data_IF_712022698366
#
_entry.id   IF_712022698366
#
_cell.length_a   1.000
_cell.length_b   1.000
_cell.length_c   1.000
_cell.angle_alpha   90.00
_cell.angle_beta   90.00
_cell.angle_gamma   90.00
#
_symmetry.space_group_name_H-M   'P 1'
#
loop_
_entity.id
_entity.type
_entity.pdbx_description
1 polymer ?
#
# COMPACT_ATOMS: atom_id res chain seq x y z
N UNK A 1 24.87 -35.59 10.33
CA UNK A 1 23.15 -34.76 10.12
C UNK A 1 23.46 -34.15 8.67
N UNK A 2 22.34 -34.23 8.41
CA UNK A 2 22.39 -33.89 6.37
C UNK A 2 21.73 -32.68 7.03
N UNK A 3 22.54 -31.52 5.77
CA UNK A 3 22.24 -29.78 5.77
C UNK A 3 21.00 -30.36 5.16
N UNK A 4 19.78 -29.84 4.81
CA UNK A 4 19.03 -29.39 3.84
C UNK A 4 19.30 -28.04 3.67
N UNK A 5 20.09 -28.13 2.14
CA UNK A 5 20.03 -26.55 1.62
C UNK A 5 19.08 -26.44 0.53
N UNK A 6 18.57 -25.14 0.70
CA UNK A 6 17.73 -24.51 -0.14
C UNK A 6 18.33 -23.26 -0.29
N UNK A 7 17.50 -23.34 -2.20
CA UNK A 7 18.18 -22.11 -2.95
C UNK A 7 17.58 -20.79 -1.90
N UNK A 8 17.77 -19.74 -2.44
CA UNK A 8 17.44 -18.62 -1.89
C UNK A 8 16.16 -18.25 -2.56
N UNK A 9 15.37 -17.61 -2.37
CA UNK A 9 14.67 -16.79 -2.94
C UNK A 9 15.01 -15.55 -3.96
N UNK A 10 14.23 -15.27 -4.94
CA UNK A 10 14.46 -14.73 -6.11
C UNK A 10 13.36 -14.20 -6.49
N UNK A 11 13.36 -12.47 -6.13
CA UNK A 11 12.37 -12.06 -6.59
C UNK A 11 12.26 -11.72 -8.51
N UNK A 12 11.29 -11.94 -9.17
CA UNK A 12 11.37 -11.24 -10.85
C UNK A 12 10.31 -10.25 -10.85
N UNK A 13 9.53 -9.72 -9.69
CA UNK A 13 8.82 -8.94 -10.18
C UNK A 13 7.45 -7.94 -9.24
N UNK A 14 6.72 -7.29 -9.09
CA UNK A 14 5.35 -7.10 -8.68
C UNK A 14 4.83 -6.35 -9.21
N UNK A 15 3.38 -6.98 -8.87
CA UNK A 15 2.08 -5.94 -9.34
C UNK A 15 0.69 -5.78 -9.14
N UNK A 16 0.41 -4.91 -8.62
CA UNK A 16 0.83 -3.64 -9.36
C UNK A 16 2.17 -2.83 -8.58
N UNK A 17 2.92 -2.00 -9.44
CA UNK A 17 3.69 -1.38 -8.96
C UNK A 17 3.25 0.30 -7.99
N UNK A 18 2.21 0.20 -8.07
CA UNK A 18 1.69 1.24 -7.81
C UNK A 18 0.24 0.90 -6.61
N UNK A 19 0.14 1.27 -5.34
CA UNK A 19 -0.77 1.37 -4.66
C UNK A 19 -1.01 2.90 -3.28
N UNK A 20 -2.17 2.79 -2.98
CA UNK A 20 -2.41 3.64 -2.11
C UNK A 20 -1.75 3.71 -0.77
N UNK A 21 -1.22 4.81 -0.50
CA UNK A 21 -0.72 5.38 1.05
C UNK A 21 -1.78 4.64 1.70
N UNK A 22 -2.79 5.00 1.83
CA UNK A 22 -4.01 4.60 3.11
C UNK A 22 -3.63 2.84 3.12
N UNK A 23 -2.62 1.75 2.35
CA UNK A 23 -2.98 0.60 2.42
C UNK A 23 -3.82 -0.16 2.10
N UNK A 24 -4.02 -1.47 2.82
CA UNK A 24 -5.12 -2.50 2.34
C UNK A 24 -5.30 -3.02 0.66
N UNK A 25 -4.71 -2.22 -0.19
CA UNK A 25 -4.41 -3.06 -1.60
C UNK A 25 -3.27 -4.35 -1.36
N UNK A 26 -3.43 -4.71 -2.60
CA UNK A 26 -2.80 -6.34 -2.32
C UNK A 26 -2.19 -6.39 -4.02
N UNK A 27 -1.18 -6.57 -3.52
CA UNK A 27 -0.07 -6.72 -4.62
C UNK A 27 0.74 -8.21 -4.92
N UNK A 28 1.02 -8.61 -6.23
CA UNK A 28 1.16 -10.25 -6.43
C UNK A 28 2.75 -9.52 -6.68
N UNK A 29 3.60 -10.46 -5.61
CA UNK A 29 4.77 -10.34 -6.23
C UNK A 29 5.52 -11.81 -6.99
N UNK A 30 6.42 -11.62 -7.92
CA UNK A 30 6.49 -13.11 -8.49
C UNK A 30 8.05 -13.70 -8.36
N UNK A 31 8.50 -14.53 -8.77
CA UNK A 31 9.97 -14.90 -8.50
C UNK A 31 10.10 -16.60 -9.21
N UNK A 32 11.14 -17.26 -8.00
CA UNK A 32 11.18 -18.31 -7.94
C UNK A 32 11.57 -18.72 -6.20
N UNK A 33 11.55 -19.47 -6.01
CA UNK A 33 12.30 -20.64 -4.29
C UNK A 33 11.42 -19.72 -3.45
N UNK A 34 10.07 -19.86 -3.60
CA UNK A 34 9.22 -18.98 -2.33
C UNK A 34 8.60 -20.24 -1.27
N UNK A 35 9.42 -21.05 -1.70
CA UNK A 35 8.87 -22.84 -1.24
C UNK A 35 7.79 -23.52 -1.63
N UNK A 36 7.34 -24.41 -0.81
CA UNK A 36 6.46 -25.52 -1.30
C UNK A 36 5.34 -25.50 -0.79
N UNK A 37 5.17 -24.93 0.21
CA UNK A 37 3.72 -24.46 0.91
C UNK A 37 4.05 -23.25 2.10
N UNK A 38 2.83 -22.58 2.52
CA UNK A 38 3.15 -21.73 3.67
C UNK A 38 3.26 -22.01 4.39
N UNK A 39 4.61 -21.22 4.98
CA UNK A 39 5.37 -21.91 6.29
C UNK A 39 6.61 -20.67 6.75
N UNK A 40 5.90 -19.71 7.11
CA UNK A 40 6.34 -17.90 7.20
C UNK A 40 7.21 -17.64 6.45
N UNK A 41 6.79 -17.33 4.83
CA UNK A 41 7.25 -16.48 4.23
C UNK A 41 6.73 -14.72 4.60
N UNK A 42 7.63 -14.38 4.66
CA UNK A 42 7.10 -13.17 4.76
C UNK A 42 7.34 -11.81 3.58
N UNK A 43 6.73 -10.82 3.43
CA UNK A 43 6.93 -9.97 2.28
C UNK A 43 6.86 -8.55 2.88
N UNK A 44 7.85 -7.91 2.89
CA UNK A 44 7.83 -6.00 3.42
C UNK A 44 7.87 -5.27 2.18
N UNK A 45 7.09 -4.02 2.43
CA UNK A 45 7.26 -3.02 1.63
C UNK A 45 8.38 -1.54 2.00
N UNK A 46 9.40 -1.59 1.77
CA UNK A 46 10.30 -0.66 1.89
C UNK A 46 11.03 -1.10 3.75
N UNK A 47 10.40 -0.52 4.75
CA UNK A 47 10.21 -1.09 6.25
C UNK A 47 9.09 -1.67 7.23
N UNK A 48 7.85 -1.54 6.39
CA UNK A 48 7.08 -2.29 6.97
C UNK A 48 7.03 -3.53 6.25
N UNK A 49 6.73 -4.44 7.16
CA UNK A 49 5.79 -5.85 6.98
C UNK A 49 4.45 -5.74 6.16
N UNK A 50 4.22 -6.48 5.49
CA UNK A 50 3.07 -6.99 4.74
C UNK A 50 1.59 -7.17 5.92
N UNK A 51 0.51 -6.61 5.95
CA UNK A 51 -0.56 -7.33 6.98
C UNK A 51 -0.86 -8.31 7.05
N UNK A 52 -0.86 -9.13 5.61
CA UNK A 52 -1.24 -10.76 5.11
C UNK A 52 -0.43 -10.93 4.21
N UNK A 53 0.15 -12.18 3.96
CA UNK A 53 1.16 -12.24 3.25
C UNK A 53 0.45 -14.09 2.57
N UNK A 54 0.12 -14.58 1.57
CA UNK A 54 -0.15 -15.38 1.09
C UNK A 54 0.26 -16.27 -0.15
N UNK A 55 0.98 -17.22 0.06
CA UNK A 55 1.61 -17.63 -0.82
C UNK A 55 0.96 -18.73 -1.50
N UNK A 56 1.28 -18.40 -2.98
CA UNK A 56 0.38 -19.29 -3.99
C UNK A 56 0.32 -20.47 -4.47
N UNK A 57 2.20 -19.93 -4.95
CA UNK A 57 3.39 -20.94 -5.53
C UNK A 57 4.52 -20.83 -5.05
N UNK A 58 5.35 -21.59 -5.61
CA UNK A 58 6.57 -21.19 -5.32
C UNK A 58 7.39 -20.05 -5.75
N UNK A 59 6.92 -19.94 -7.30
CA UNK A 59 7.01 -18.50 -7.50
C UNK A 59 6.01 -17.40 -7.47
N UNK A 60 5.29 -17.38 -6.81
CA UNK A 60 4.09 -16.36 -6.41
C UNK A 60 3.74 -16.23 -5.17
N UNK A 61 3.18 -15.34 -4.86
CA UNK A 61 3.10 -14.85 -2.99
C UNK A 61 1.70 -13.56 -3.14
N UNK A 62 0.95 -13.33 -2.68
CA UNK A 62 0.13 -12.20 -2.27
C UNK A 62 0.55 -11.20 -0.85
N UNK A 63 0.44 -10.15 -0.65
CA UNK A 63 1.21 -9.30 -0.18
C UNK A 63 -0.11 -8.30 -0.04
N UNK A 64 -0.85 -7.99 1.42
CA UNK A 64 -1.83 -6.90 1.80
C UNK A 64 -0.73 -5.66 2.02
N UNK A 65 -0.97 -4.52 1.42
CA UNK A 65 -0.37 -3.28 1.93
C UNK A 65 -0.24 -2.86 2.83
N UNK A 66 0.40 -2.79 3.77
CA UNK A 66 0.29 -2.24 5.04
C UNK A 66 0.41 -0.13 4.71
N UNK A 67 -0.05 0.41 5.34
CA UNK A 67 0.35 2.01 5.49
C UNK A 67 1.30 2.19 5.04
N UNK A 68 1.58 3.69 4.30
CA UNK A 68 2.59 3.66 3.78
C UNK A 68 3.14 5.27 3.17
N UNK A 69 4.18 5.92 3.11
CA UNK A 69 4.20 7.01 2.90
C UNK A 69 4.56 7.21 1.27
N UNK A 70 3.90 8.54 0.86
CA UNK A 70 4.39 8.84 -0.76
C UNK A 70 5.41 8.61 -1.53
N UNK A 71 6.61 7.81 -1.55
CA UNK A 71 7.51 7.11 -1.49
C UNK A 71 7.52 6.03 -2.59
N UNK A 72 9.00 5.84 -3.10
CA UNK A 72 9.02 4.54 -3.70
C UNK A 72 9.97 3.72 -2.87
N UNK A 73 9.56 2.64 -2.86
CA UNK A 73 9.96 1.76 -2.17
C UNK A 73 10.15 0.43 -2.63
N UNK A 74 11.54 -0.22 -1.71
CA UNK A 74 12.08 -1.45 -1.81
C UNK A 74 10.90 -2.67 -1.88
N UNK A 75 10.81 -4.12 -2.23
CA UNK A 75 10.17 -4.59 -1.93
C UNK A 75 11.14 -6.11 -1.41
N UNK A 76 10.54 -6.21 -0.35
CA UNK A 76 11.63 -7.50 -0.31
C UNK A 76 10.66 -8.99 0.44
N UNK A 77 11.43 -10.16 0.59
CA UNK A 77 10.67 -11.55 0.87
C UNK A 77 11.73 -12.20 1.65
N UNK A 78 11.10 -12.47 2.07
CA UNK A 78 12.04 -13.72 3.20
C UNK A 78 11.20 -14.90 3.47
N UNK A 79 12.15 -15.95 3.21
CA UNK A 79 11.79 -17.50 3.00
C UNK A 79 12.71 -18.01 4.17
N UNK A 80 12.73 -19.05 4.85
CA UNK A 80 13.55 -19.78 5.54
C UNK A 80 14.41 -19.22 5.88
N UNK A 81 14.88 -17.96 6.54
CA UNK A 81 15.92 -17.22 7.05
C UNK A 81 16.40 -16.20 6.25
N UNK A 82 16.19 -17.25 4.56
CA UNK A 82 16.83 -16.23 3.47
C UNK A 82 16.03 -14.86 3.00
N UNK A 83 17.02 -13.92 2.26
CA UNK A 83 16.22 -12.76 2.08
C UNK A 83 16.35 -12.24 0.68
N UNK A 84 15.51 -11.78 -0.20
CA UNK A 84 15.66 -11.33 -1.37
C UNK A 84 14.45 -10.02 -1.68
N UNK A 85 15.36 -8.97 -2.31
CA UNK A 85 15.27 -7.53 -2.43
C UNK A 85 15.31 -6.92 -3.84
N UNK A 86 14.12 -6.10 -4.30
CA UNK A 86 13.86 -5.64 -5.19
C UNK A 86 13.92 -4.43 -5.13
N UNK A 87 15.03 -3.40 -5.00
CA UNK A 87 14.63 -2.12 -4.89
C UNK A 87 14.27 -1.28 -5.96
N UNK A 88 13.53 -0.31 -5.13
CA UNK A 88 12.27 0.77 -6.07
C UNK A 88 11.42 0.37 -6.96
N UNK A 89 10.85 -0.94 -6.66
CA UNK A 89 9.54 -1.31 -7.20
C UNK A 89 8.91 -0.69 -7.12
N UNK A 90 8.68 -0.61 -6.19
CA UNK A 90 7.17 0.10 -5.66
C UNK A 90 6.83 1.15 -5.41
N UNK A 91 6.00 2.29 -5.19
CA UNK A 91 5.22 3.54 -5.35
C UNK A 91 3.95 3.77 -4.77
N UNK A 92 3.91 4.02 -3.24
CA UNK A 92 2.54 4.74 -2.87
C UNK A 92 2.10 6.21 -3.31
N UNK A 93 1.01 6.27 -4.10
CA UNK A 93 -0.01 6.96 -4.46
C UNK A 93 -0.83 7.50 -3.65
N UNK A 94 -1.12 8.68 -3.83
CA UNK A 94 -2.57 9.52 -2.52
C UNK A 94 -3.26 9.01 -2.60
N UNK A 95 -4.14 8.39 -1.75
CA UNK A 95 -5.12 8.01 -1.87
C UNK A 95 -6.42 8.89 -2.57
N UNK A 96 -7.19 8.58 -3.69
CA UNK A 96 -7.95 9.37 -4.26
C UNK A 96 -8.95 9.62 -3.72
N UNK A 97 -9.46 11.09 -4.06
CA UNK A 97 -10.39 11.52 -2.97
C UNK A 97 -12.16 10.53 -2.93
N UNK A 98 -12.35 10.03 -3.77
CA UNK A 98 -12.99 8.97 -3.75
C UNK A 98 -13.12 7.95 -2.80
N UNK A 99 -12.39 6.81 -2.37
CA UNK A 99 -11.51 6.46 -1.28
C UNK A 99 -11.70 7.11 -0.13
N UNK A 100 -11.23 8.02 -0.06
CA UNK A 100 -11.50 9.11 1.33
C UNK A 100 -13.25 9.35 1.45
N UNK A 101 -13.92 9.43 0.47
CA UNK A 101 -15.29 9.63 0.77
C UNK A 101 -15.97 8.25 1.28
N UNK A 102 -15.93 7.06 0.79
CA UNK A 102 -16.48 5.80 0.82
C UNK A 102 -15.73 5.69 2.63
N UNK A 103 -14.86 5.57 2.58
CA UNK A 103 -14.07 5.12 4.11
C UNK A 103 -14.77 6.19 4.72
N UNK A 104 -15.01 7.23 5.03
CA UNK A 104 -15.92 8.53 6.03
C UNK A 104 -17.50 8.12 5.34
N UNK A 105 -18.58 7.84 4.77
CA UNK A 105 -19.83 7.78 4.30
C UNK A 105 -20.53 9.17 4.30
N UNK A 106 -19.54 10.21 4.93
CA UNK A 106 -19.86 11.52 4.56
C UNK A 106 -19.70 12.46 3.40
N UNK A 107 -20.42 12.74 2.27
CA UNK A 107 -20.81 13.54 0.87
C UNK A 107 -19.08 14.56 1.12
N UNK A 108 -18.31 14.18 0.54
CA UNK A 108 -17.77 14.53 -0.20
C UNK A 108 -17.84 16.13 -0.68
N UNK A 109 -18.44 16.86 -0.13
CA UNK A 109 -18.50 18.55 -0.58
C UNK A 109 -16.92 18.76 -0.67
N UNK A 110 -16.83 19.88 -1.86
CA UNK A 110 -14.87 19.98 -1.86
C UNK A 110 -14.30 20.98 -1.08
N UNK A 111 -14.11 20.90 -0.02
CA UNK A 111 -13.79 21.67 1.22
C UNK A 111 -12.42 20.96 1.78
N UNK A 112 -12.05 19.86 1.12
CA UNK A 112 -11.12 19.27 1.91
C UNK A 112 -9.68 19.86 1.44
N UNK A 113 -8.64 20.25 2.25
CA UNK A 113 -7.69 20.71 1.50
C UNK A 113 -6.81 19.80 1.13
N UNK A 114 -7.11 18.59 1.12
CA UNK A 114 -6.06 16.87 0.03
C UNK A 114 -7.03 16.65 -1.44
N UNK A 115 -7.99 17.67 -1.08
CA UNK A 115 -9.21 17.41 -2.45
C UNK A 115 -9.06 18.96 -3.42
N UNK A 116 -8.09 19.63 -3.42
CA UNK A 116 -8.12 20.71 -4.01
C UNK A 116 -7.66 20.36 -5.86
N UNK A 117 -8.95 20.64 -6.46
CA UNK A 117 -8.66 20.80 -7.96
C UNK A 117 -7.83 21.86 -8.23
N UNK A 118 -7.11 22.01 -8.91
CA UNK A 118 -6.29 23.07 -9.81
C UNK A 118 -6.89 24.45 -10.24
N UNK A 119 -6.38 24.95 -10.98
CA UNK A 119 -6.53 26.44 -10.75
C UNK A 119 -7.68 26.64 -11.29
N UNK A 120 -8.70 27.04 -10.11
CA UNK A 120 -9.89 26.82 -11.84
C UNK A 120 -11.09 27.60 -10.78
N UNK A 121 -11.02 27.90 -9.16
CA UNK A 121 -11.44 27.58 -7.92
C UNK A 121 -12.49 29.53 -8.30
N UNK A 122 -12.91 29.90 -9.47
CA UNK A 122 -13.66 30.65 -9.50
C UNK A 122 -15.19 30.52 -8.89
N UNK A 123 -15.34 30.70 -7.43
CA UNK A 123 -16.76 31.23 -6.92
C UNK A 123 -16.66 30.51 -5.90
N UNK A 124 -16.09 31.43 -4.94
CA UNK A 124 -16.35 31.27 -3.38
C UNK A 124 -17.92 32.17 -3.40
N UNK A 125 -18.84 31.30 -3.13
CA UNK A 125 -20.30 32.12 -3.07
C UNK A 125 -19.75 33.01 -1.41
N UNK A 126 -19.81 34.23 -1.63
CA UNK A 126 -19.64 35.27 -0.29
C UNK A 126 -20.98 35.12 0.40
N UNK A 127 -20.79 34.50 1.41
CA UNK A 127 -22.26 34.70 2.35
C UNK A 127 -22.48 33.05 3.24
N UNK A 128 -20.67 32.95 4.64
CA UNK A 128 -21.50 32.44 5.40
C UNK A 128 -20.73 33.23 6.47
N UNK A 129 -21.87 34.29 6.93
CA UNK A 129 -21.87 34.78 7.73
C UNK A 129 -21.74 34.12 8.92
N UNK A 130 -20.67 34.22 10.01
CA UNK A 130 -20.36 34.09 11.69
C UNK A 130 -21.71 35.03 12.31
N UNK A 131 -22.75 33.99 12.43
CA UNK A 131 -24.01 34.89 13.61
C UNK A 131 -24.76 33.38 14.16
N UNK A 132 -24.64 33.01 15.21
CA UNK A 132 -24.68 33.80 16.65
C UNK A 132 -24.21 32.57 17.62
N UNK A 133 -23.17 33.77 18.70
CA UNK A 133 -23.39 33.21 20.19
C UNK A 133 -24.81 33.72 21.07
N UNK A 134 -25.02 33.07 21.47
CA UNK A 134 -26.24 33.74 22.97
C UNK A 134 -27.92 33.13 22.79
N UNK A 135 -27.92 31.78 23.83
CA UNK A 135 -29.35 31.96 24.32
C UNK A 135 -30.46 32.02 23.75
N UNK A 136 -31.35 31.52 24.54
CA UNK A 136 -31.65 31.64 25.94
C UNK A 136 -31.60 30.05 26.94
#
# INVERSE_FOLDING_TARGET
RVGLSYDAPVLAGVRPTIGPSAGKANITVTGSNFGTAQEGQEVSVGNSLCSVTTWTSDSSMTCSLPRGALLQRNVSVAVGGQTSTLPGVFNYSSPSCAAICSASGALCNASLPSCGTGPGSSSVPSGYYLLDMDGP
#
